data_IF_184317893553
#
_entry.id   IF_184317893553
#
_cell.length_a   1.000
_cell.length_b   1.000
_cell.length_c   1.000
_cell.angle_alpha   90.00
_cell.angle_beta   90.00
_cell.angle_gamma   90.00
#
_symmetry.space_group_name_H-M   'P 1'
#
loop_
_entity.id
_entity.type
_entity.pdbx_description
1 polymer ?
#
# COMPACT_ATOMS: atom_id res chain seq x y z
N UNK A 1 15.68 -8.19 24.86
CA UNK A 1 15.24 -8.96 23.57
C UNK A 1 13.91 -8.17 24.03
N UNK A 2 13.75 -6.78 23.05
CA UNK A 2 12.63 -6.43 22.48
C UNK A 2 11.03 -7.21 22.33
N UNK A 3 9.89 -6.62 22.68
CA UNK A 3 8.90 -7.34 22.41
C UNK A 3 8.21 -7.95 20.67
N UNK A 4 9.04 -6.84 19.71
CA UNK A 4 9.00 -7.95 18.18
C UNK A 4 10.14 -8.93 18.24
N UNK A 5 11.13 -9.26 18.99
CA UNK A 5 11.81 -10.04 18.77
C UNK A 5 11.68 -11.36 19.09
N UNK A 6 10.61 -11.45 20.26
CA UNK A 6 9.78 -12.59 20.77
C UNK A 6 8.89 -13.04 20.09
N UNK A 7 8.44 -12.06 19.40
CA UNK A 7 6.81 -12.34 18.80
C UNK A 7 7.75 -12.79 17.26
N UNK A 8 8.48 -12.14 16.64
CA UNK A 8 9.33 -13.08 15.45
C UNK A 8 9.99 -14.57 15.65
N UNK A 9 10.02 -14.82 17.04
CA UNK A 9 10.54 -16.00 17.00
C UNK A 9 9.59 -16.65 16.99
N UNK A 10 8.44 -16.47 17.68
CA UNK A 10 7.42 -17.43 17.60
C UNK A 10 6.59 -17.83 16.20
N UNK A 11 6.80 -16.38 15.10
CA UNK A 11 6.11 -16.80 13.77
C UNK A 11 7.27 -17.64 13.20
N UNK A 12 8.48 -17.33 13.23
CA UNK A 12 9.67 -18.34 12.96
C UNK A 12 9.60 -19.93 13.51
N UNK A 13 9.00 -20.09 14.72
CA UNK A 13 8.78 -21.44 15.04
C UNK A 13 7.32 -22.31 14.38
N UNK A 14 6.28 -21.27 14.01
CA UNK A 14 5.16 -22.07 13.45
C UNK A 14 5.13 -22.12 11.94
N UNK A 15 6.56 -21.43 11.15
CA UNK A 15 6.47 -21.18 9.76
C UNK A 15 7.31 -22.33 9.42
N UNK A 16 6.57 -23.36 8.55
CA UNK A 16 7.82 -24.22 8.18
C UNK A 16 8.19 -23.93 7.01
N UNK A 17 9.46 -23.44 6.85
CA UNK A 17 9.95 -23.31 5.81
C UNK A 17 10.53 -23.55 4.17
N UNK A 18 10.22 -25.44 4.87
CA UNK A 18 10.43 -26.92 3.54
C UNK A 18 8.91 -26.46 2.88
N UNK A 19 7.77 -25.95 3.14
CA UNK A 19 6.58 -25.91 2.55
C UNK A 19 6.61 -24.60 1.70
N UNK A 20 7.44 -23.82 1.53
CA UNK A 20 6.92 -22.69 0.66
C UNK A 20 8.25 -22.73 -0.45
N UNK A 21 7.60 -24.35 -1.49
CA UNK A 21 7.94 -23.50 -2.72
C UNK A 21 6.91 -23.70 -3.92
N UNK A 22 5.87 -22.11 -3.63
CA UNK A 22 5.12 -22.28 -4.74
C UNK A 22 6.05 -20.69 -5.27
N UNK A 23 5.59 -21.31 -6.50
CA UNK A 23 6.18 -20.11 -7.93
C UNK A 23 5.64 -18.78 -7.87
N UNK A 24 6.61 -17.35 -7.28
CA UNK A 24 6.13 -16.59 -7.58
C UNK A 24 5.80 -15.73 -8.60
N UNK A 25 4.87 -14.46 -9.22
CA UNK A 25 4.46 -13.88 -10.30
C UNK A 25 4.62 -14.31 -11.37
N UNK A 26 4.63 -15.50 -12.09
CA UNK A 26 4.55 -16.17 -13.03
C UNK A 26 3.42 -16.55 -13.43
N UNK A 27 2.13 -16.09 -13.06
CA UNK A 27 0.92 -16.56 -13.18
C UNK A 27 0.34 -15.53 -13.76
N UNK A 28 0.63 -13.87 -14.05
CA UNK A 28 0.03 -13.24 -14.73
C UNK A 28 -0.97 -13.42 -15.62
N UNK A 29 -0.06 -14.38 -16.72
CA UNK A 29 -0.52 -14.61 -17.86
C UNK A 29 0.09 -15.45 -18.79
N UNK A 30 -0.05 -16.56 -17.73
CA UNK A 30 -0.13 -18.34 -18.01
C UNK A 30 -1.16 -18.90 -17.77
N UNK A 31 -1.98 -19.57 -18.82
CA UNK A 31 -2.44 -20.33 -19.42
C UNK A 31 -2.19 -21.84 -19.12
N UNK A 32 -1.83 -22.50 -18.07
CA UNK A 32 -1.61 -24.43 -17.99
C UNK A 32 -2.24 -24.53 -17.06
N UNK A 33 -3.52 -25.15 -17.32
CA UNK A 33 -4.03 -25.92 -16.31
C UNK A 33 -3.44 -27.14 -15.84
N UNK A 34 -3.63 -26.78 -14.18
CA UNK A 34 -3.06 -27.71 -13.32
C UNK A 34 -3.91 -28.14 -11.93
N UNK A 35 -3.81 -29.38 -11.82
CA UNK A 35 -4.76 -29.76 -10.89
C UNK A 35 -5.55 -29.08 -9.88
N UNK A 36 -6.48 -29.28 -9.20
CA UNK A 36 -7.36 -28.83 -8.33
C UNK A 36 -7.42 -29.88 -7.37
N UNK A 37 -7.20 -30.05 -6.21
CA UNK A 37 -7.37 -31.35 -5.14
C UNK A 37 -8.77 -30.67 -4.62
N UNK A 38 -9.89 -30.93 -5.11
CA UNK A 38 -11.44 -31.19 -4.56
C UNK A 38 -11.94 -32.62 -4.85
N UNK A 39 -11.93 -33.43 -3.75
CA UNK A 39 -12.72 -34.59 -3.91
C UNK A 39 -12.66 -35.73 -5.12
N UNK A 40 -10.72 -35.26 -5.51
CA UNK A 40 -11.16 -36.56 -6.67
C UNK A 40 -11.32 -36.40 -8.26
N UNK A 41 -12.17 -35.44 -8.45
CA UNK A 41 -12.89 -35.31 -9.82
C UNK A 41 -11.99 -33.76 -10.05
N UNK A 42 -11.22 -34.54 -11.49
CA UNK A 42 -10.70 -33.18 -12.73
C UNK A 42 -12.12 -32.88 -13.09
N UNK A 43 -13.06 -31.22 -12.75
CA UNK A 43 -13.38 -30.31 -12.96
C UNK A 43 -12.68 -29.94 -14.10
N UNK A 44 -12.47 -30.19 -15.37
CA UNK A 44 -11.60 -29.70 -16.15
C UNK A 44 -12.23 -28.36 -17.06
N UNK A 45 -13.35 -27.71 -16.90
CA UNK A 45 -14.04 -26.61 -17.43
C UNK A 45 -13.76 -25.02 -15.83
N UNK A 46 -13.27 -25.41 -14.75
CA UNK A 46 -13.38 -24.57 -13.88
C UNK A 46 -11.99 -23.45 -14.13
N UNK A 47 -11.84 -22.41 -14.27
CA UNK A 47 -10.88 -21.77 -13.91
C UNK A 47 -10.26 -21.52 -12.56
N UNK A 48 -9.19 -21.96 -12.08
CA UNK A 48 -8.47 -21.84 -11.31
C UNK A 48 -8.28 -20.24 -10.66
N UNK A 49 -7.73 -19.74 -11.58
CA UNK A 49 -7.26 -18.31 -11.36
C UNK A 49 -8.85 -17.66 -10.85
N UNK A 50 -9.60 -17.64 -11.28
CA UNK A 50 -11.50 -17.14 -10.91
C UNK A 50 -11.95 -17.51 -9.64
N UNK A 51 -11.14 -18.91 -9.58
CA UNK A 51 -11.90 -19.91 -8.00
C UNK A 51 -10.85 -19.45 -7.30
N UNK A 52 -9.39 -19.41 -7.30
CA UNK A 52 -8.95 -18.69 -5.94
C UNK A 52 -8.81 -17.34 -5.68
N UNK A 53 -9.04 -16.45 -6.55
CA UNK A 53 -9.17 -14.83 -6.76
C UNK A 53 -11.01 -14.95 -5.57
N UNK A 54 -12.16 -15.45 -6.13
CA UNK A 54 -13.06 -15.56 -5.43
C UNK A 54 -13.20 -15.88 -4.18
N UNK A 55 -12.20 -17.02 -3.82
CA UNK A 55 -11.76 -17.81 -2.27
C UNK A 55 -11.41 -16.69 -1.52
N UNK A 56 -9.89 -15.92 -2.62
CA UNK A 56 -9.54 -15.01 -1.34
C UNK A 56 -10.32 -13.47 -1.28
N UNK A 57 -11.23 -13.19 -2.47
CA UNK A 57 -12.02 -12.25 -1.69
C UNK A 57 -13.71 -12.59 -0.85
N UNK A 58 -13.50 -13.88 -0.52
CA UNK A 58 -14.39 -14.18 0.60
C UNK A 58 -13.50 -14.01 2.07
N UNK A 59 -12.26 -13.78 1.96
CA UNK A 59 -11.26 -13.79 3.39
C UNK A 59 -11.40 -12.07 3.45
N UNK A 60 -11.45 -11.34 2.56
CA UNK A 60 -12.00 -9.99 2.42
C UNK A 60 -13.03 -9.48 2.76
N UNK A 61 -14.58 -10.55 2.88
CA UNK A 61 -15.70 -9.96 3.05
C UNK A 61 -15.50 -10.28 4.89
N UNK A 62 -14.57 -11.64 5.44
CA UNK A 62 -14.30 -11.70 6.49
C UNK A 62 -13.33 -10.57 7.03
N UNK A 63 -12.10 -10.08 6.48
CA UNK A 63 -11.85 -8.62 7.31
C UNK A 63 -12.51 -7.35 6.93
N UNK A 64 -13.61 -7.45 6.77
CA UNK A 64 -14.76 -6.43 6.38
C UNK A 64 -15.84 -6.20 8.05
N UNK A 65 -15.82 -7.41 8.14
CA UNK A 65 -16.88 -7.97 8.97
C UNK A 65 -16.50 -7.72 10.43
N UNK A 66 -14.89 -8.24 10.62
CA UNK A 66 -14.34 -8.01 11.70
C UNK A 66 -13.84 -6.53 12.10
N UNK A 67 -13.42 -5.71 11.10
CA UNK A 67 -12.72 -4.50 11.32
C UNK A 67 -14.08 -3.69 10.99
N UNK A 68 -15.05 -3.58 11.42
CA UNK A 68 -16.16 -2.65 10.96
C UNK A 68 -16.16 -1.63 11.70
N UNK A 69 -15.42 -1.19 12.86
CA UNK A 69 -15.28 0.52 12.86
C UNK A 69 -14.26 1.14 11.98
N UNK A 70 -13.16 0.29 11.53
CA UNK A 70 -12.11 1.02 10.87
C UNK A 70 -12.99 1.31 9.31
N UNK A 71 -13.68 0.05 8.99
CA UNK A 71 -14.31 0.14 7.92
C UNK A 71 -15.15 1.35 7.57
N UNK A 72 -16.52 1.12 8.61
CA UNK A 72 -17.48 2.62 8.74
C UNK A 72 -16.29 3.51 8.72
N UNK A 73 -15.40 4.03 9.08
CA UNK A 73 -14.69 5.56 9.90
C UNK A 73 -14.26 5.86 8.30
N UNK A 74 -13.52 4.77 7.93
CA UNK A 74 -12.85 4.88 6.48
C UNK A 74 -13.60 5.52 5.58
N UNK A 75 -14.97 4.55 5.15
CA UNK A 75 -15.93 5.04 4.12
C UNK A 75 -16.69 6.13 4.69
N UNK A 76 -17.04 6.33 5.61
CA UNK A 76 -17.69 7.72 6.52
C UNK A 76 -16.66 9.14 5.76
N UNK A 77 -15.31 8.91 6.20
CA UNK A 77 -14.34 9.81 5.52
C UNK A 77 -14.22 10.07 4.37
N UNK A 78 -14.52 9.11 3.57
CA UNK A 78 -14.04 9.11 1.89
C UNK A 78 -15.38 10.18 1.32
N UNK A 79 -16.72 9.53 2.36
CA UNK A 79 -18.08 10.20 1.74
C UNK A 79 -18.22 12.19 2.16
N UNK A 80 -17.65 11.86 3.02
CA UNK A 80 -18.00 13.15 3.80
C UNK A 80 -16.96 14.19 2.71
N UNK A 81 -15.64 14.09 2.97
CA UNK A 81 -14.88 14.40 1.88
C UNK A 81 -15.19 14.84 0.52
N UNK A 82 -15.94 13.70 0.00
CA UNK A 82 -16.36 13.32 -1.41
C UNK A 82 -17.43 14.59 -1.71
N UNK A 83 -18.74 14.71 -0.51
CA UNK A 83 -19.77 15.67 -0.62
C UNK A 83 -19.27 17.03 -0.66
N UNK A 84 -18.10 17.34 0.80
CA UNK A 84 -17.81 18.66 0.96
C UNK A 84 -17.27 19.04 0.01
N UNK A 85 -16.30 18.50 -0.73
CA UNK A 85 -15.12 19.32 -1.45
C UNK A 85 -14.64 18.44 -3.38
N UNK A 86 -15.80 17.59 -3.30
CA UNK A 86 -15.94 16.81 -5.00
C UNK A 86 -16.54 18.04 -5.83
N UNK A 87 -15.68 17.99 -7.07
CA UNK A 87 -15.87 18.69 -8.09
C UNK A 87 -17.02 18.52 -8.73
N UNK A 88 -17.71 17.14 -8.76
CA UNK A 88 -18.29 16.85 -9.60
C UNK A 88 -19.83 17.05 -9.73
N UNK A 89 -20.91 17.46 -11.16
CA UNK A 89 -21.83 18.20 -11.22
C UNK A 89 -22.99 17.63 -9.94
N UNK A 90 -22.88 16.43 -9.62
CA UNK A 90 -24.02 15.78 -8.85
C UNK A 90 -23.31 14.93 -7.75
N UNK A 91 -23.76 15.48 -6.30
CA UNK A 91 -23.21 14.52 -5.50
C UNK A 91 -22.98 12.72 -5.54
N UNK A 92 -23.94 12.27 -6.31
CA UNK A 92 -23.87 10.36 -6.48
C UNK A 92 -22.34 10.23 -7.73
N UNK A 93 -22.46 11.47 -8.71
CA UNK A 93 -20.94 11.41 -9.61
C UNK A 93 -19.82 11.79 -8.32
N UNK A 94 -19.73 12.83 -7.17
CA UNK A 94 -18.61 12.83 -6.15
C UNK A 94 -18.57 11.75 -5.27
N UNK A 95 -19.60 11.35 -5.12
CA UNK A 95 -19.25 10.03 -3.94
C UNK A 95 -18.38 8.92 -4.74
N UNK A 96 -18.74 8.56 -6.05
CA UNK A 96 -17.94 7.74 -7.53
C UNK A 96 -16.73 7.78 -7.51
N UNK A 97 -16.44 9.40 -7.50
CA UNK A 97 -15.12 10.04 -7.39
C UNK A 97 -14.42 9.85 -6.77
N UNK A 98 -14.73 10.14 -6.02
CA UNK A 98 -14.09 10.23 -4.41
C UNK A 98 -13.53 8.18 -4.20
N UNK A 99 -14.61 7.21 -4.19
CA UNK A 99 -14.13 6.03 -4.12
C UNK A 99 -13.10 5.43 -5.03
N UNK A 100 -13.17 5.79 -6.37
CA UNK A 100 -12.26 5.46 -7.13
C UNK A 100 -10.85 6.40 -7.24
N UNK A 101 -10.99 7.31 -6.67
CA UNK A 101 -9.63 8.44 -6.14
C UNK A 101 -8.62 7.68 -5.15
N UNK A 102 -9.93 6.98 -3.92
CA UNK A 102 -9.14 6.19 -2.91
C UNK A 102 -8.27 4.80 -3.27
N UNK A 103 -9.31 3.90 -4.41
CA UNK A 103 -9.15 3.05 -4.52
C UNK A 103 -7.43 3.04 -5.94
N UNK A 104 -8.19 3.92 -6.51
CA UNK A 104 -6.46 4.54 -7.17
C UNK A 104 -4.72 5.06 -6.56
N UNK A 105 -5.20 5.35 -5.43
CA UNK A 105 -4.41 5.73 -4.78
C UNK A 105 -3.89 4.46 -3.99
N UNK A 106 -4.45 3.91 -3.30
CA UNK A 106 -4.21 2.42 -2.45
C UNK A 106 -3.09 1.27 -3.80
N UNK A 107 -4.41 1.45 -4.78
CA UNK A 107 -3.90 0.54 -6.06
C UNK A 107 -1.96 1.05 -6.25
N UNK A 108 -1.97 2.17 -6.96
CA UNK A 108 -0.55 2.87 -7.25
C UNK A 108 0.29 2.61 -6.19
N UNK A 109 0.06 3.15 -4.78
CA UNK A 109 1.06 2.94 -3.05
C UNK A 109 1.35 1.39 -3.40
N UNK A 110 0.27 0.41 -3.17
CA UNK A 110 0.38 -0.68 -3.61
C UNK A 110 1.79 -1.48 -4.69
N UNK A 111 1.54 -0.97 -5.27
CA UNK A 111 2.48 -1.39 -7.00
C UNK A 111 3.84 -0.90 -6.74
N UNK A 112 3.92 1.05 -5.96
CA UNK A 112 5.41 1.33 -5.98
C UNK A 112 5.95 0.53 -4.92
N UNK A 113 5.02 -0.05 -3.73
CA UNK A 113 6.08 -0.76 -2.66
C UNK A 113 5.92 -1.89 -3.02
N UNK A 114 5.34 -2.92 -3.79
CA UNK A 114 5.99 -4.10 -4.87
C UNK A 114 7.52 -4.00 -5.36
N UNK A 115 7.02 -2.52 -6.19
CA UNK A 115 8.25 -2.04 -6.82
C UNK A 115 9.18 -2.12 -5.74
N UNK A 116 9.51 -0.99 -4.76
CA UNK A 116 10.06 -0.77 -3.95
C UNK A 116 11.51 -1.97 -4.02
N UNK A 117 10.69 -3.23 -3.24
CA UNK A 117 11.06 -4.67 -3.28
C UNK A 117 11.31 -5.56 -4.23
N UNK A 118 11.26 -4.95 -5.32
CA UNK A 118 11.74 -5.76 -6.60
C UNK A 118 12.73 -5.34 -7.29
N UNK A 119 12.60 -4.10 -7.32
CA UNK A 119 14.13 -3.40 -8.17
C UNK A 119 14.86 -2.48 -7.12
N UNK A 120 16.39 -3.25 -7.44
CA UNK A 120 17.78 -2.02 -6.50
C UNK A 120 17.78 -1.07 -7.89
N UNK A 121 17.48 0.49 -7.60
CA UNK A 121 17.75 1.22 -8.33
C UNK A 121 19.19 1.52 -8.08
N UNK A 122 19.80 1.30 -7.24
CA UNK A 122 21.35 1.94 -6.45
C UNK A 122 21.96 0.22 -7.81
N UNK A 123 21.82 -0.81 -7.45
CA UNK A 123 22.51 -1.61 -8.61
C UNK A 123 22.44 -1.29 -10.13
N UNK A 124 21.19 -1.19 -10.02
CA UNK A 124 21.03 -0.58 -11.73
C UNK A 124 21.72 0.18 -12.40
N UNK A 125 21.72 1.99 -10.95
CA UNK A 125 22.97 2.81 -11.53
C UNK A 125 24.69 2.40 -11.93
N UNK A 126 24.39 1.53 -10.75
CA UNK A 126 25.92 0.64 -10.44
C UNK A 126 26.57 0.12 -11.94
N UNK A 127 25.39 -0.98 -12.32
CA UNK A 127 25.56 -1.71 -13.77
C UNK A 127 25.84 -0.72 -15.00
N UNK A 128 24.76 0.53 -14.92
CA UNK A 128 24.90 1.47 -16.38
C UNK A 128 25.80 2.67 -16.38
N UNK A 129 26.24 3.03 -14.90
CA UNK A 129 26.82 4.42 -15.04
C UNK A 129 27.95 4.66 -14.04
N UNK A 130 27.92 3.66 -13.24
CA UNK A 130 29.29 3.72 -12.65
C UNK A 130 30.84 3.47 -13.02
N UNK A 131 30.63 3.11 -14.21
CA UNK A 131 32.15 2.89 -14.96
C UNK A 131 32.12 4.28 -16.10
N UNK A 132 31.33 4.98 -16.11
CA UNK A 132 30.95 6.05 -17.14
C UNK A 132 32.26 7.46 -16.68
N UNK A 133 33.25 7.31 -17.82
CA UNK A 133 34.39 8.73 -17.08
C UNK A 133 33.92 9.98 -17.38
N UNK A 134 32.51 10.17 -18.02
CA UNK A 134 32.03 11.85 -18.20
C UNK A 134 31.41 11.94 -16.93
N UNK A 135 31.35 11.03 -15.51
CA UNK A 135 30.35 11.43 -14.45
C UNK A 135 31.41 11.63 -13.35
N UNK A 136 31.74 12.34 -12.86
CA UNK A 136 32.66 12.54 -11.98
C UNK A 136 32.41 12.14 -10.56
N UNK A 137 33.70 11.48 -9.86
CA UNK A 137 33.25 10.35 -8.88
C UNK A 137 32.80 10.94 -7.40
N UNK A 138 32.21 12.34 -7.19
CA UNK A 138 31.42 12.89 -6.31
C UNK A 138 29.67 12.56 -6.84
N UNK A 139 29.70 13.34 -7.78
CA UNK A 139 28.73 12.87 -8.51
C UNK A 139 28.07 11.44 -8.84
N UNK A 140 28.88 10.48 -8.87
CA UNK A 140 28.46 9.21 -8.61
C UNK A 140 28.10 8.99 -7.19
N UNK A 141 28.94 9.16 -6.18
CA UNK A 141 28.62 9.37 -4.56
C UNK A 141 27.04 9.75 -4.32
N UNK A 142 26.65 11.35 -5.06
CA UNK A 142 25.68 11.63 -4.93
C UNK A 142 24.85 10.71 -4.72
N UNK A 143 24.40 10.35 -6.29
CA UNK A 143 23.75 9.79 -7.03
C UNK A 143 23.54 8.54 -6.57
N UNK A 144 24.44 7.35 -6.03
CA UNK A 144 23.80 6.78 -4.87
C UNK A 144 23.24 6.84 -3.83
N UNK A 145 23.93 8.05 -3.02
CA UNK A 145 23.30 8.22 -1.86
C UNK A 145 21.76 8.66 -1.81
N UNK A 146 21.13 9.70 -3.10
CA UNK A 146 20.26 9.79 -3.53
C UNK A 146 19.29 8.57 -3.95
N UNK A 147 19.91 7.92 -4.46
CA UNK A 147 18.88 6.12 -4.55
C UNK A 147 18.60 5.44 -3.93
N UNK A 148 19.82 5.33 -2.83
CA UNK A 148 19.37 4.71 -1.51
C UNK A 148 18.57 5.23 -0.63
N UNK A 149 18.69 6.23 -0.76
CA UNK A 149 17.66 7.44 -0.12
C UNK A 149 15.99 8.02 -0.05
N UNK A 150 15.90 7.44 -1.37
CA UNK A 150 14.38 7.68 -2.37
C UNK A 150 13.60 6.16 -2.48
N UNK A 151 14.35 5.67 -3.34
CA UNK A 151 14.19 4.74 -4.21
C UNK A 151 14.44 3.10 -3.63
N UNK A 152 15.80 2.85 -3.09
CA UNK A 152 15.86 1.46 -2.16
C UNK A 152 16.06 1.63 -0.44
N UNK A 153 15.48 2.63 -0.20
CA UNK A 153 15.34 3.26 1.25
C UNK A 153 13.99 1.72 1.83
N UNK A 154 13.12 1.62 1.12
CA UNK A 154 12.13 0.51 1.79
C UNK A 154 12.65 -0.46 2.00
N UNK A 155 13.38 -1.08 1.13
CA UNK A 155 14.03 -2.36 1.07
C UNK A 155 15.68 -2.29 2.06
N UNK A 156 16.11 -1.48 1.89
CA UNK A 156 17.59 -1.28 2.30
C UNK A 156 17.99 -1.19 3.56
N UNK A 157 16.61 0.23 4.11
CA UNK A 157 17.10 0.08 5.17
C UNK A 157 15.57 0.12 6.24
N UNK A 158 14.43 0.48 5.61
CA UNK A 158 13.46 0.32 6.42
C UNK A 158 13.24 -1.21 6.87
N UNK A 159 13.64 -1.75 6.41
CA UNK A 159 14.01 -3.14 6.95
C UNK A 159 14.76 -3.98 7.46
N UNK A 160 16.04 -3.08 8.13
CA UNK A 160 16.95 -3.26 8.55
C UNK A 160 17.05 -2.88 10.11
N UNK A 161 16.69 -4.02 11.13
CA UNK A 161 15.91 -3.54 11.94
C UNK A 161 17.06 -3.11 13.04
N UNK A 162 18.45 -2.96 12.92
CA UNK A 162 18.89 -2.22 13.59
C UNK A 162 19.59 -0.72 13.46
N UNK A 163 18.83 -0.14 12.09
CA UNK A 163 19.24 1.03 11.74
C UNK A 163 17.68 1.71 11.49
N UNK A 164 16.40 1.07 11.46
CA UNK A 164 14.98 1.16 10.77
C UNK A 164 14.33 2.13 12.05
N UNK A 165 14.87 2.11 13.32
CA UNK A 165 14.43 3.08 14.38
C UNK A 165 14.98 4.40 14.48
N UNK A 166 15.73 4.83 14.03
CA UNK A 166 16.19 6.11 14.15
C UNK A 166 15.76 7.56 13.52
N UNK A 167 15.73 8.05 14.53
CA UNK A 167 14.91 9.46 14.27
C UNK A 167 14.92 9.97 12.64
N UNK A 168 15.86 9.65 12.01
CA UNK A 168 15.88 10.24 11.01
C UNK A 168 15.48 9.44 9.83
N UNK A 169 15.51 8.22 9.82
CA UNK A 169 15.21 7.03 9.30
C UNK A 169 13.65 6.78 9.31
N UNK A 170 12.82 7.16 10.81
CA UNK A 170 11.18 7.10 10.85
C UNK A 170 10.78 8.78 10.19
N UNK A 171 11.64 9.71 9.78
CA UNK A 171 11.02 11.38 9.12
C UNK A 171 11.04 10.73 7.38
N UNK A 172 12.44 10.22 7.02
CA UNK A 172 12.04 9.58 5.75
C UNK A 172 11.14 8.49 5.57
N UNK A 173 11.37 7.33 6.29
CA UNK A 173 9.73 6.75 6.07
C UNK A 173 8.57 7.23 5.83
N UNK A 174 8.60 8.58 6.72
CA UNK A 174 7.15 9.16 6.49
C UNK A 174 6.73 10.03 5.78
N UNK A 175 8.34 10.84 5.02
CA UNK A 175 8.05 11.32 3.16
C UNK A 175 7.81 10.43 2.82
N UNK A 176 8.67 9.02 3.06
CA UNK A 176 8.21 8.29 1.49
C UNK A 176 6.91 7.94 1.27
N UNK A 177 6.38 7.56 2.57
CA UNK A 177 4.54 6.93 2.84
C UNK A 177 3.81 8.30 2.38
N UNK A 178 4.00 9.78 2.87
CA UNK A 178 3.37 10.48 2.30
C UNK A 178 3.46 10.75 0.62
N UNK A 179 4.89 10.60 0.07
CA UNK A 179 4.95 11.12 -1.15
C UNK A 179 4.34 9.72 -2.34
N UNK A 180 5.07 8.58 -2.03
CA UNK A 180 4.02 7.23 -2.42
C UNK A 180 2.77 6.73 -2.69
N UNK A 181 2.33 6.97 -1.35
CA UNK A 181 1.12 6.68 -1.15
C UNK A 181 -0.39 7.14 -1.39
N UNK A 182 -0.07 8.90 -2.19
CA UNK A 182 -0.59 9.70 -3.03
C UNK A 182 -0.28 11.38 -3.35
N UNK A 183 0.88 11.47 -2.70
CA UNK A 183 1.54 12.38 -2.76
C UNK A 183 1.92 12.69 -4.25
N UNK A 184 2.30 11.92 -5.27
CA UNK A 184 2.57 11.81 -6.48
C UNK A 184 1.28 11.78 -7.21
N UNK A 185 0.14 11.24 -6.76
CA UNK A 185 -0.57 11.51 -7.79
C UNK A 185 -1.62 12.84 -7.53
N UNK A 186 -1.62 13.54 -6.47
CA UNK A 186 -1.92 14.88 -6.57
C UNK A 186 -0.85 15.85 -6.98
N UNK A 187 0.57 15.64 -7.16
CA UNK A 187 1.56 16.34 -8.00
C UNK A 187 1.10 16.28 -9.21
N UNK A 188 0.64 14.89 -9.80
CA UNK A 188 0.54 14.86 -11.43
C UNK A 188 -0.77 15.70 -11.24
N UNK A 189 -1.70 15.38 -11.02
CA UNK A 189 -3.28 15.75 -11.01
C UNK A 189 -3.06 17.84 -11.01
N UNK A 190 -2.14 18.46 -9.89
CA UNK A 190 -1.83 19.61 -9.98
C UNK A 190 -1.07 19.97 -11.29
N UNK A 191 -0.05 19.14 -11.48
CA UNK A 191 0.37 19.47 -13.22
C UNK A 191 -0.17 19.50 -14.28
N UNK A 192 -0.71 18.30 -14.25
CA UNK A 192 -1.87 17.63 -15.73
C UNK A 192 -3.08 18.05 -15.83
N UNK A 193 -3.58 18.12 -14.34
CA UNK A 193 -5.13 18.48 -14.66
C UNK A 193 -5.77 17.40 -15.15
N UNK A 194 -5.28 15.95 -14.63
CA UNK A 194 -6.00 15.35 -15.89
C UNK A 194 -7.46 15.24 -15.88
N UNK A 195 -8.39 14.86 -16.39
CA UNK A 195 -9.69 14.79 -16.37
C UNK A 195 -10.22 13.73 -17.77
N UNK A 196 -11.15 12.40 -16.94
CA UNK A 196 -11.63 11.97 -18.08
C UNK A 196 -13.26 12.07 -18.43
N UNK A 197 -13.57 12.42 -19.75
CA UNK A 197 -14.44 12.98 -20.20
C UNK A 197 -15.16 11.35 -20.81
N UNK A 198 -16.24 11.30 -20.38
CA UNK A 198 -17.21 10.17 -20.37
C UNK A 198 -18.75 10.88 -20.65
N UNK A 199 -19.55 10.07 -22.10
CA UNK A 199 -20.68 10.79 -21.87
C UNK A 199 -21.23 12.42 -21.95
N UNK A 200 -19.97 13.06 -22.69
CA UNK A 200 -20.35 14.70 -22.25
C UNK A 200 -20.08 15.04 -20.84
N UNK A 201 -19.92 14.57 -19.92
CA UNK A 201 -19.82 14.55 -18.10
C UNK A 201 -18.18 14.73 -18.23
N UNK A 202 -17.49 15.31 -17.42
CA UNK A 202 -16.08 15.36 -16.75
C UNK A 202 -16.23 15.02 -15.81
N UNK A 203 -15.27 13.85 -15.59
CA UNK A 203 -14.84 13.61 -14.22
C UNK A 203 -13.95 13.54 -14.03
N UNK A 204 -13.35 13.98 -12.87
CA UNK A 204 -11.97 13.96 -11.90
C UNK A 204 -11.50 13.86 -10.76
N UNK A 205 -10.46 13.11 -10.10
CA UNK A 205 -10.12 12.21 -8.93
C UNK A 205 -10.02 13.75 -7.58
N UNK A 206 -10.54 13.31 -6.65
CA UNK A 206 -10.74 13.87 -5.60
C UNK A 206 -9.64 14.41 -5.03
N UNK A 207 -8.77 15.08 -5.17
CA UNK A 207 -7.26 15.42 -4.52
C UNK A 207 -7.40 14.91 -2.82
N UNK A 208 -8.44 16.12 -2.17
CA UNK A 208 -9.18 15.76 -0.49
C UNK A 208 -9.20 14.13 -0.51
N UNK A 209 -9.52 13.32 -1.19
CA UNK A 209 -9.97 11.74 -0.59
C UNK A 209 -8.55 11.13 -0.92
N UNK A 210 -7.40 11.50 -1.94
CA UNK A 210 -6.16 11.16 -2.12
C UNK A 210 -5.42 10.81 -0.80
N UNK A 211 -5.55 12.33 -0.74
CA UNK A 211 -4.86 13.30 0.99
C UNK A 211 -5.29 12.59 1.89
N UNK A 212 -6.48 12.16 2.54
CA UNK A 212 -7.25 11.17 3.26
C UNK A 212 -6.08 10.29 3.36
N UNK A 213 -6.29 8.99 2.93
CA UNK A 213 -5.31 8.31 1.92
C UNK A 213 -3.78 8.38 2.86
N UNK A 214 -3.61 8.89 1.73
CA UNK A 214 -1.73 9.23 2.28
C UNK A 214 -1.13 9.63 3.60
N UNK A 215 -2.40 10.28 4.24
CA UNK A 215 -2.29 10.52 5.76
C UNK A 215 -2.62 9.67 6.37
N UNK A 216 -3.73 8.60 6.35
CA UNK A 216 -4.14 7.56 7.02
C UNK A 216 -3.04 6.42 6.91
N UNK A 217 -2.81 6.10 5.51
CA UNK A 217 -1.75 5.12 5.59
C UNK A 217 0.03 5.79 6.25
N UNK A 218 0.25 6.96 6.19
CA UNK A 218 1.41 7.78 7.12
C UNK A 218 1.59 7.11 8.23
N UNK A 219 0.20 8.02 8.97
CA UNK A 219 0.09 7.77 10.47
C UNK A 219 -0.07 6.19 10.61
N UNK A 220 -0.57 5.26 10.22
CA UNK A 220 -0.40 4.12 10.36
C UNK A 220 0.89 3.40 10.85
N UNK A 221 1.94 3.61 9.70
CA UNK A 221 2.60 3.15 9.74
C UNK A 221 3.95 3.68 10.80
N UNK A 222 3.55 5.18 10.98
CA UNK A 222 4.17 5.51 11.96
C UNK A 222 4.16 5.97 13.68
N UNK A 223 2.95 5.67 13.50
CA UNK A 223 2.12 5.54 15.05
C UNK A 223 1.94 4.11 15.47
N UNK A 224 1.02 3.46 14.80
CA UNK A 224 0.16 2.49 15.00
C UNK A 224 0.88 1.31 15.01
N UNK A 225 1.54 1.03 14.04
CA UNK A 225 2.82 -0.32 13.79
C UNK A 225 3.55 0.06 14.49
N UNK A 226 3.92 1.02 15.36
CA UNK A 226 5.21 1.11 16.52
C UNK A 226 4.59 1.17 17.62
N UNK A 227 3.46 0.84 18.08
CA UNK A 227 2.34 0.45 19.13
C UNK A 227 1.63 -0.69 19.21
N UNK A 228 1.37 -1.42 17.85
CA UNK A 228 0.73 -3.00 17.94
C UNK A 228 1.23 -3.67 17.62
N UNK A 229 2.16 -3.65 16.60
CA UNK A 229 3.13 -4.21 16.02
C UNK A 229 2.35 -5.58 15.41
N UNK A 230 1.30 -5.20 14.29
CA UNK A 230 0.17 -6.15 13.81
C UNK A 230 1.07 -7.06 13.09
N UNK A 231 0.98 -8.37 13.40
CA UNK A 231 1.37 -9.81 12.48
C UNK A 231 1.70 -9.58 11.43
N UNK A 232 0.64 -9.09 10.53
CA UNK A 232 0.70 -8.75 9.10
C UNK A 232 2.08 -8.11 8.57
N UNK A 233 2.21 -6.78 9.57
CA UNK A 233 2.79 -5.83 9.53
C UNK A 233 4.92 -7.19 9.65
N UNK A 234 4.55 -7.59 10.78
CA UNK A 234 6.00 -8.38 11.26
C UNK A 234 6.42 -9.94 10.34
N UNK A 235 5.42 -10.17 9.42
CA UNK A 235 5.17 -11.39 8.42
C UNK A 235 5.68 -10.26 6.96
N UNK A 236 5.61 -9.14 6.70
CA UNK A 236 6.20 -8.12 5.43
C UNK A 236 7.43 -8.66 5.92
N UNK A 237 8.16 -7.54 7.49
CA UNK A 237 9.51 -7.36 7.30
C UNK A 237 10.38 -9.39 7.74
N UNK A 238 9.65 -10.06 7.49
CA UNK A 238 10.08 -11.33 7.34
C UNK A 238 10.42 -11.59 6.24
N UNK A 239 8.96 -11.54 5.12
CA UNK A 239 9.27 -11.81 4.01
C UNK A 239 8.59 -10.81 2.91
N UNK A 240 9.70 -9.56 2.68
CA UNK A 240 9.46 -8.54 1.81
C UNK A 240 8.56 -8.30 0.47
N UNK A 241 8.06 -9.26 0.29
CA UNK A 241 7.21 -10.01 -1.02
C UNK A 241 6.17 -10.06 -0.46
N UNK A 242 5.57 -9.89 0.43
CA UNK A 242 4.16 -10.67 1.20
C UNK A 242 3.86 -9.18 2.06
N UNK A 243 2.62 -9.30 2.15
CA UNK A 243 2.01 -7.95 3.09
C UNK A 243 1.81 -6.93 2.81
N UNK A 244 1.94 -6.37 1.56
CA UNK A 244 2.18 -4.95 1.14
C UNK A 244 1.12 -4.18 1.75
N UNK A 245 -0.20 -4.72 1.16
CA UNK A 245 -1.43 -3.63 1.28
C UNK A 245 -1.59 -3.85 2.85
N UNK A 246 -1.86 -2.30 3.17
CA UNK A 246 -2.34 -1.73 4.84
C UNK A 246 -3.67 -2.83 5.05
N UNK A 247 -4.50 -3.08 3.89
CA UNK A 247 -5.70 -3.14 4.50
C UNK A 247 -6.31 -4.83 4.13
N UNK A 248 -5.09 -5.21 3.69
CA UNK A 248 -5.27 -6.88 2.88
C UNK A 248 -5.73 -6.66 1.77
N UNK A 249 -6.15 -6.09 1.07
CA UNK A 249 -7.22 -6.15 -0.11
C UNK A 249 -6.62 -6.25 -1.74
N UNK A 250 -5.59 -5.76 -1.49
CA UNK A 250 -4.49 -5.78 -3.06
C UNK A 250 -3.48 -6.87 -2.71
N UNK A 251 -2.96 -7.76 -1.59
CA UNK A 251 -2.54 -8.88 -1.17
C UNK A 251 -3.97 -9.56 -1.44
N UNK A 252 -4.59 -9.82 -1.28
CA UNK A 252 -6.15 -10.89 -1.49
C UNK A 252 -6.23 -10.60 -3.24
N UNK A 253 -6.12 -9.38 -3.97
CA UNK A 253 -6.29 -9.31 -5.21
C UNK A 253 -5.23 -10.12 -6.29
N UNK A 254 -4.07 -9.70 -5.41
CA UNK A 254 -2.79 -10.39 -6.17
C UNK A 254 -2.22 -11.74 -5.59
N UNK A 255 -2.75 -11.70 -4.63
CA UNK A 255 -2.07 -13.47 -3.90
C UNK A 255 -1.35 -13.01 -3.20
N UNK A 256 -0.54 -12.09 -3.06
CA UNK A 256 0.90 -11.32 -2.17
C UNK A 256 0.06 -11.37 -0.42
N UNK A 257 -0.82 -11.78 0.29
CA UNK A 257 -1.24 -12.33 1.59
C UNK A 257 -0.21 -12.96 2.23
N UNK A 258 0.54 -13.26 2.95
CA UNK A 258 1.48 -14.22 3.85
C UNK A 258 0.52 -15.34 4.03
N UNK A 259 -0.17 -15.05 5.30
CA UNK A 259 -0.87 -16.46 5.59
C UNK A 259 -2.57 -15.95 5.32
N UNK A 260 -2.96 -16.49 4.37
CA UNK A 260 -5.02 -16.33 4.45
C UNK A 260 -5.70 -16.79 5.40
N UNK A 261 -5.22 -17.39 6.60
CA UNK A 261 -5.75 -17.42 7.51
C UNK A 261 -5.88 -16.51 8.85
N UNK A 262 -5.04 -15.67 8.72
CA UNK A 262 -4.24 -14.53 9.45
C UNK A 262 -5.04 -13.45 8.88
N UNK A 263 -6.17 -12.81 9.61
CA UNK A 263 -6.88 -11.67 8.84
C UNK A 263 -6.27 -10.13 10.00
N UNK A 264 -5.92 -9.48 9.30
CA UNK A 264 -5.23 -7.87 10.23
C UNK A 264 -6.49 -7.35 10.78
N UNK A 265 -5.96 -7.39 12.28
CA UNK A 265 -6.90 -6.39 12.70
C UNK A 265 -6.50 -4.90 12.58
N UNK A 266 -7.51 -4.16 11.76
CA UNK A 266 -7.18 -2.88 11.41
C UNK A 266 -8.46 -1.84 11.81
N UNK A 267 -9.10 -2.31 13.33
CA UNK A 267 -9.90 -1.45 14.01
C UNK A 267 -8.64 -0.34 14.73
N UNK A 268 -7.51 -0.56 15.27
CA UNK A 268 -6.93 0.19 15.93
C UNK A 268 -6.35 1.42 14.81
N UNK A 269 -6.77 1.22 13.24
CA UNK A 269 -6.72 2.54 12.55
C UNK A 269 -8.03 3.43 12.11
N UNK A 270 -9.11 3.01 13.30
CA UNK A 270 -10.15 4.20 12.91
C UNK A 270 -9.83 5.15 13.76
N UNK A 271 -8.73 5.49 14.72
CA UNK A 271 -8.42 6.99 15.02
C UNK A 271 -7.67 7.53 14.47
N UNK A 272 -6.91 7.58 13.73
CA UNK A 272 -5.99 7.68 12.43
C UNK A 272 -7.44 7.73 11.61
N UNK A 273 -8.01 7.51 10.59
CA UNK A 273 -8.83 7.53 9.83
C UNK A 273 -10.21 8.87 10.22
N UNK A 274 -10.32 8.76 11.42
CA UNK A 274 -11.20 10.06 12.19
C UNK A 274 -10.47 11.35 12.17
N UNK A 275 -9.04 11.62 12.84
CA UNK A 275 -8.11 12.62 12.98
C UNK A 275 -7.82 12.75 11.31
N UNK A 276 -7.54 11.91 10.58
CA UNK A 276 -7.14 12.67 9.12
C UNK A 276 -8.20 13.33 8.40
N UNK A 277 -9.46 12.82 8.76
CA UNK A 277 -10.31 13.94 8.13
C UNK A 277 -10.84 15.00 8.79
N UNK A 278 -10.76 15.13 9.73
CA UNK A 278 -10.67 16.08 10.58
C UNK A 278 -9.31 17.22 10.02
N UNK A 279 -8.68 16.65 10.22
CA UNK A 279 -7.38 17.43 10.12
C UNK A 279 -7.48 18.00 8.60
N UNK A 280 -7.76 17.55 7.31
CA UNK A 280 -7.95 17.83 6.35
C UNK A 280 -8.99 18.91 6.66
N UNK A 281 -10.20 18.69 6.97
CA UNK A 281 -11.15 19.46 7.06
C UNK A 281 -10.81 21.24 7.55
N UNK A 282 -10.03 20.62 8.81
CA UNK A 282 -9.88 22.36 9.73
C UNK A 282 -8.53 23.02 8.94
N UNK A 283 -7.77 22.23 8.07
CA UNK A 283 -6.70 22.81 7.50
C UNK A 283 -7.47 23.78 5.98
N UNK A 284 -8.33 22.91 5.77
CA UNK A 284 -9.12 23.53 4.19
C UNK A 284 -9.83 24.68 4.96
N UNK A 285 -10.56 24.72 6.16
CA UNK A 285 -11.44 25.70 6.31
C UNK A 285 -10.59 26.79 6.98
N UNK A 286 -9.17 26.77 7.20
CA UNK A 286 -8.58 27.81 7.80
C UNK A 286 -8.26 28.30 6.49
N UNK A 287 -7.57 27.53 5.79
CA UNK A 287 -7.02 28.47 4.53
C UNK A 287 -8.06 29.09 3.78
N UNK A 288 -9.36 28.33 3.63
CA UNK A 288 -10.46 29.64 3.24
C UNK A 288 -10.84 30.67 3.97
N UNK A 289 -10.50 30.61 5.02
CA UNK A 289 -10.96 31.92 6.26
C UNK A 289 -9.96 33.16 5.83
N UNK A 290 -8.33 32.58 5.95
CA UNK A 290 -7.61 33.37 5.57
C UNK A 290 -6.24 33.71 4.39
N UNK A 291 -6.84 33.02 3.33
CA UNK A 291 -6.67 33.30 2.21
C UNK A 291 -7.54 33.94 0.82
#
# INVERSE_FOLDING_TARGET
MTQCSKQQQKIRKNCNPKKEKEAGIHGLFGARGNENKDNGNKDCCKNKYLYNFLKRMRIFSTNVKLNKRFWFSFISGILILSFKYGTQKTLKANAIMGIFSVFLAMFLGYIIHLVSHHISFVEIYKDTLNHSKYIPKSVHAINRSFLKYTFDFHDLIHHDSSINKSHTNILIEGIQNLLFEGGVIILFYLYFKIKLVLNNETYSINPYVVLFWMILYTTVHLINYRLVHPNSHIAHHMNYYKNLSLTDLFDLIFGSKYDENEIQDLDHFTINAVFSVLGIIIVKELFDLFG
#
